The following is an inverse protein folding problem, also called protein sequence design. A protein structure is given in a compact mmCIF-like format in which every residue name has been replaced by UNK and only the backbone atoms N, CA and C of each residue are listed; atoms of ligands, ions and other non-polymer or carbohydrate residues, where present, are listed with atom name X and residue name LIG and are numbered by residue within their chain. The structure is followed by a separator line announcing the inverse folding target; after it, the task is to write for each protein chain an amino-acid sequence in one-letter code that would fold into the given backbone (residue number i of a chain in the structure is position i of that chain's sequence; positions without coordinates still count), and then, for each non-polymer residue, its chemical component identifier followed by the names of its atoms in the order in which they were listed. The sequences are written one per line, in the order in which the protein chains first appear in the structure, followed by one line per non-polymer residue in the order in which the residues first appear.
data_IF_268708147990
#
_entry.id   IF_268708147990
#
_cell.length_a   1.000
_cell.length_b   1.000
_cell.length_c   1.000
_cell.angle_alpha   90.00
_cell.angle_beta   90.00
_cell.angle_gamma   90.00
#
_symmetry.space_group_name_H-M   'P 1'
#
loop_
_entity.id
_entity.type
_entity.pdbx_description
1 polymer ?
#
# COMPACT_ATOMS: atom_id res chain seq x y z
N UNK A 1 -19.79 9.06 7.29
CA UNK A 1 -18.35 9.62 7.36
C UNK A 1 -18.10 10.43 7.36
N UNK A 2 -17.07 11.17 7.63
CA UNK A 2 -16.47 12.53 7.31
C UNK A 2 -15.75 12.66 6.09
N UNK A 3 -15.41 13.47 4.86
CA UNK A 3 -14.21 13.42 3.99
C UNK A 3 -13.05 12.94 4.04
N UNK A 4 -12.57 13.34 5.62
CA UNK A 4 -11.18 12.78 6.01
C UNK A 4 -10.98 11.54 5.82
N UNK A 5 -12.18 10.97 6.61
CA UNK A 5 -12.54 9.09 6.69
C UNK A 5 -12.28 8.50 5.19
N UNK A 6 -13.24 9.37 4.81
CA UNK A 6 -13.64 8.77 3.19
C UNK A 6 -12.25 8.90 2.20
N UNK A 7 -11.37 9.95 2.21
CA UNK A 7 -9.93 10.22 1.61
C UNK A 7 -9.21 9.20 1.69
N UNK A 8 -9.20 8.85 3.45
CA UNK A 8 -8.17 7.93 3.45
C UNK A 8 -9.14 5.89 3.09
N UNK A 9 -9.90 5.61 3.36
CA UNK A 9 -10.52 4.94 2.83
C UNK A 9 -10.19 4.57 0.99
N UNK A 10 -10.70 5.54 0.24
CA UNK A 10 -10.03 5.56 -1.38
C UNK A 10 -8.87 5.54 -1.22
N UNK A 11 -7.54 6.30 -0.71
CA UNK A 11 -6.43 5.75 -0.23
C UNK A 11 -5.94 4.14 -0.71
N UNK A 12 -6.81 3.62 0.49
CA UNK A 12 -6.06 2.79 0.76
C UNK A 12 -6.87 1.06 -0.03
N UNK A 13 -7.74 2.15 -0.87
CA UNK A 13 -8.74 0.94 -1.73
C UNK A 13 -7.45 1.13 -3.02
N UNK A 14 -7.23 2.20 -3.73
CA UNK A 14 -6.19 2.95 -4.92
C UNK A 14 -5.18 1.72 -4.45
N UNK A 15 -4.35 1.73 -3.24
CA UNK A 15 -3.61 0.95 -3.02
C UNK A 15 -3.35 -0.73 -3.37
N UNK A 16 -4.55 -0.96 -2.55
CA UNK A 16 -5.06 -2.91 -2.68
C UNK A 16 -5.11 -3.20 -4.07
N UNK A 17 -5.88 -1.92 -5.22
CA UNK A 17 -6.06 -2.13 -6.42
C UNK A 17 -4.94 -1.92 -7.15
N UNK A 18 -3.91 -1.46 -7.03
CA UNK A 18 -2.76 -1.23 -7.35
C UNK A 18 -1.75 -2.06 -7.48
N UNK A 19 -2.22 -3.04 -6.07
CA UNK A 19 -1.34 -4.08 -5.71
C UNK A 19 -1.50 -5.41 -6.25
N UNK A 20 -3.36 -5.31 -7.06
CA UNK A 20 -3.65 -6.48 -7.97
C UNK A 20 -2.91 -7.00 -8.34
N UNK A 21 -2.53 -6.11 -10.15
CA UNK A 21 -1.58 -6.71 -11.31
C UNK A 21 -0.54 -6.48 -11.02
N UNK A 22 0.00 -6.39 -9.94
CA UNK A 22 1.68 -6.70 -9.57
C UNK A 22 1.78 -7.49 -8.70
N UNK A 23 0.63 -8.06 -8.18
CA UNK A 23 1.14 -9.76 -7.83
C UNK A 23 0.62 -10.87 -8.21
N UNK A 24 -0.38 -10.42 -9.62
CA UNK A 24 -0.75 -11.34 -10.72
C UNK A 24 0.15 -11.26 -11.85
N UNK A 25 1.11 -10.99 -11.81
CA UNK A 25 1.92 -10.74 -12.98
C UNK A 25 1.61 -10.15 -14.19
N UNK A 26 0.20 -9.27 -14.10
CA UNK A 26 -0.29 -8.39 -15.29
C UNK A 26 0.59 -7.34 -15.76
N UNK A 27 1.98 -7.28 -15.36
CA UNK A 27 2.49 -5.84 -15.71
C UNK A 27 3.20 -6.47 -16.45
N UNK A 28 4.14 -6.37 -17.20
CA UNK A 28 5.49 -6.72 -18.11
C UNK A 28 6.56 -5.73 -17.60
N UNK A 29 7.85 -6.20 -17.73
CA UNK A 29 8.60 -5.37 -17.50
C UNK A 29 8.75 -3.72 -18.23
N UNK A 30 8.35 -2.92 -17.82
CA UNK A 30 8.57 -1.44 -18.65
C UNK A 30 9.08 -0.36 -17.47
N UNK A 31 9.14 0.81 -18.04
CA UNK A 31 9.71 1.92 -17.61
C UNK A 31 8.60 2.77 -17.31
N UNK A 32 7.75 2.67 -16.86
CA UNK A 32 6.75 3.36 -16.60
C UNK A 32 5.59 3.52 -15.52
N UNK A 33 5.73 1.92 -15.19
CA UNK A 33 4.64 1.74 -14.07
C UNK A 33 5.28 0.26 -13.07
N UNK A 34 5.12 0.28 -12.02
CA UNK A 34 5.61 -0.99 -10.84
C UNK A 34 6.66 -0.46 -10.12
N UNK A 35 7.69 -1.75 -9.29
CA UNK A 35 8.43 -1.60 -8.48
C UNK A 35 9.95 -1.49 -9.86
N UNK A 36 10.34 -0.30 -9.72
CA UNK A 36 11.03 -0.02 -11.23
C UNK A 36 12.52 0.35 -10.18
N UNK A 37 13.66 -0.47 -10.47
CA UNK A 37 15.02 -0.07 -10.01
C UNK A 37 15.81 -0.95 -11.23
N UNK A 38 17.23 -0.14 -11.17
CA UNK A 38 18.06 -1.00 -11.89
C UNK A 38 17.80 -2.47 -12.00
N UNK A 39 17.76 -3.34 -10.68
CA UNK A 39 17.90 -4.57 -10.65
C UNK A 39 16.97 -5.40 -11.05
N UNK A 40 15.63 -4.04 -11.23
CA UNK A 40 13.91 -4.98 -11.53
C UNK A 40 14.10 -4.89 -12.86
N UNK A 41 14.46 -3.98 -13.69
CA UNK A 41 14.59 -3.59 -14.91
C UNK A 41 15.58 -4.54 -15.53
N UNK A 42 16.81 -5.30 -15.02
CA UNK A 42 17.82 -6.13 -15.50
C UNK A 42 16.96 -7.47 -15.72
N UNK A 43 15.96 -8.05 -15.41
CA UNK A 43 15.54 -9.37 -16.16
C UNK A 43 14.44 -9.64 -15.59
N UNK A 44 13.80 -10.08 -16.64
CA UNK A 44 11.78 -10.25 -16.25
C UNK A 44 11.46 -11.40 -14.80
N UNK A 45 12.46 -11.92 -14.78
CA UNK A 45 12.41 -13.54 -13.27
C UNK A 45 12.28 -11.78 -12.14
N UNK A 46 13.29 -11.24 -12.24
CA UNK A 46 13.64 -9.63 -11.05
C UNK A 46 12.50 -9.16 -11.23
N UNK A 47 12.35 -8.83 -11.85
CA UNK A 47 11.27 -7.78 -12.13
C UNK A 47 9.89 -8.47 -11.65
N UNK A 48 9.07 -9.53 -12.78
CA UNK A 48 7.95 -10.29 -11.82
C UNK A 48 8.53 -10.55 -10.04
N UNK A 49 9.07 -11.09 -9.81
CA UNK A 49 9.30 -11.30 -8.42
C UNK A 49 9.30 -10.52 -7.29
N UNK A 50 9.90 -9.08 -8.02
CA UNK A 50 9.62 -8.06 -6.91
C UNK A 50 8.67 -7.40 -6.86
N UNK A 51 7.82 -7.33 -8.24
CA UNK A 51 6.61 -6.88 -8.48
C UNK A 51 5.76 -7.75 -7.65
N UNK A 52 5.70 -9.03 -7.38
CA UNK A 52 4.97 -9.82 -6.88
C UNK A 52 5.19 -9.32 -5.21
N UNK A 53 6.45 -9.04 -4.80
CA UNK A 53 6.64 -8.79 -3.28
C UNK A 53 5.64 -7.37 -2.99
N UNK A 54 5.87 -6.96 -3.56
CA UNK A 54 5.43 -5.08 -3.58
C UNK A 54 4.04 -5.08 -3.74
N UNK A 55 3.57 -5.51 -4.77
CA UNK A 55 2.06 -5.93 -4.89
C UNK A 55 1.41 -6.22 -3.69
N UNK A 56 1.69 -7.43 -3.32
CA UNK A 56 1.12 -8.07 -1.75
C UNK A 56 1.41 -7.26 -0.65
N UNK A 57 2.72 -6.28 -0.60
CA UNK A 57 2.75 -5.31 0.52
C UNK A 57 1.69 -4.22 0.39
N UNK A 58 1.55 -3.86 -0.91
CA UNK A 58 0.52 -2.59 -1.26
C UNK A 58 -0.61 -2.80 -1.10
N UNK A 59 -1.27 -4.21 -1.25
CA UNK A 59 -2.47 -4.81 -1.26
C UNK A 59 -2.64 -4.65 0.96
N UNK A 60 -1.86 -5.13 1.74
CA UNK A 60 -1.44 -4.91 2.79
C UNK A 60 -1.90 -3.89 3.27
N UNK A 61 -0.47 -3.12 3.05
CA UNK A 61 -1.00 -1.97 3.17
C UNK A 61 -2.55 -0.88 3.16
N UNK A 62 -3.19 -1.21 1.98
CA UNK A 62 -4.34 -1.10 1.42
C UNK A 62 -5.34 -1.20 2.89
N UNK A 63 -5.69 -2.54 3.20
CA UNK A 63 -6.24 -3.17 3.80
C UNK A 63 -6.37 -2.49 5.14
N UNK A 64 -4.77 -2.35 5.69
CA UNK A 64 -4.59 -1.52 7.11
C UNK A 64 -5.35 -0.24 7.00
N UNK A 65 -4.79 0.57 5.60
CA UNK A 65 -5.33 1.99 6.01
C UNK A 65 -6.86 2.15 5.74
N UNK A 66 -7.24 1.15 4.86
CA UNK A 66 -8.89 0.99 5.11
C UNK A 66 -9.83 1.07 5.80
N UNK A 67 -9.01 -0.44 6.91
CA UNK A 67 -9.60 -0.65 8.48
C UNK A 67 -9.86 0.22 9.30
N UNK A 68 -8.24 0.85 9.39
CA UNK A 68 -8.37 2.16 10.13
C UNK A 68 -9.31 3.09 9.45
N UNK A 69 -9.50 3.48 8.56
CA UNK A 69 -10.75 4.35 8.06
C UNK A 69 -11.92 4.17 8.12
N UNK A 70 -12.34 2.97 8.17
CA UNK A 70 -13.53 2.52 8.85
C UNK A 70 -13.96 2.37 10.37
N UNK A 71 -12.96 2.11 10.84
CA UNK A 71 -13.01 1.71 12.27
C UNK A 71 -13.04 3.01 13.16
N UNK A 72 -12.65 4.12 12.72
CA UNK A 72 -12.55 5.45 12.57
C UNK A 72 -13.77 5.79 12.73
N UNK A 73 -14.20 6.11 11.19
CA UNK A 73 -15.31 6.34 10.82
C UNK A 73 -16.55 5.91 12.31
N UNK A 74 -17.08 4.95 12.69
CA UNK A 74 -17.84 4.24 13.57
C UNK A 74 -17.02 4.67 15.03
N UNK A 75 -15.94 4.88 15.02
CA UNK A 75 -15.54 5.40 16.44
C UNK A 75 -15.96 6.95 16.83
N UNK A 76 -16.20 7.70 15.72
CA UNK A 76 -15.86 9.40 15.23
C UNK A 76 -17.10 9.88 16.77
N UNK A 77 -18.23 9.24 16.70
CA UNK A 77 -19.69 9.87 17.45
C UNK A 77 -19.12 9.40 18.75
N UNK A 78 -18.47 8.16 19.20
CA UNK A 78 -18.56 7.47 20.45
C UNK A 78 -17.24 7.48 21.32
N UNK A 79 -16.52 8.20 20.64
CA UNK A 79 -14.68 8.70 21.05
C UNK A 79 -14.87 10.41 20.04
N UNK A 80 -15.33 11.42 20.82
CA UNK A 80 -15.20 12.19 20.10
C UNK A 80 -13.39 12.99 20.72
N UNK A 81 -12.89 12.81 22.20
CA UNK A 81 -11.28 12.92 22.44
C UNK A 81 -10.39 12.39 21.64
N UNK A 82 -10.71 11.27 21.02
CA UNK A 82 -9.68 10.81 19.98
C UNK A 82 -9.03 11.13 18.55
N UNK A 83 -7.78 11.30 18.47
CA UNK A 83 -6.97 11.81 17.55
C UNK A 83 -7.54 11.44 16.13
N UNK A 84 -8.30 10.58 15.46
CA UNK A 84 -8.64 9.83 14.74
C UNK A 84 -7.91 10.27 13.44
N UNK A 85 -7.87 11.91 13.17
CA UNK A 85 -7.61 11.93 11.59
C UNK A 85 -5.77 11.91 11.90
N UNK A 86 -5.05 12.05 13.26
CA UNK A 86 -3.49 12.09 13.28
C UNK A 86 -3.47 10.26 13.13
N UNK A 87 -4.50 9.49 13.81
CA UNK A 87 -3.95 7.93 13.82
C UNK A 87 -4.14 7.84 12.18
N UNK A 88 -5.20 7.90 11.43
CA UNK A 88 -5.15 7.62 9.85
C UNK A 88 -3.76 8.29 9.25
N UNK A 89 -3.83 8.70 9.47
CA UNK A 89 -2.51 9.90 8.98
C UNK A 89 -1.30 9.07 9.23
N UNK A 90 -1.40 8.47 10.62
CA UNK A 90 0.61 7.65 10.89
C UNK A 90 0.36 6.50 10.72
N UNK A 91 -0.93 5.72 10.18
CA UNK A 91 -1.04 4.79 9.72
C UNK A 91 -0.95 4.07 8.44
N UNK A 92 -1.70 5.39 7.48
CA UNK A 92 -1.25 5.93 6.09
C UNK A 92 0.35 5.82 6.07
N UNK A 93 1.00 6.66 6.77
CA UNK A 93 2.37 6.77 6.48
C UNK A 93 3.36 5.48 6.47
N UNK A 94 2.92 5.23 7.51
CA UNK A 94 3.74 3.81 8.30
C UNK A 94 3.59 2.71 7.61
N UNK A 95 2.37 2.24 6.87
CA UNK A 95 1.82 1.35 6.34
C UNK A 95 2.59 1.71 5.00
N UNK A 96 2.57 2.50 4.29
CA UNK A 96 3.28 2.73 3.15
C UNK A 96 4.81 2.99 3.11
N UNK A 97 5.42 3.01 4.60
CA UNK A 97 6.62 3.34 4.59
C UNK A 97 7.22 1.61 4.69
N UNK A 98 6.61 0.99 5.77
CA UNK A 98 6.88 -0.62 5.94
C UNK A 98 6.69 -1.06 4.48
N UNK A 99 5.87 -0.98 3.95
CA UNK A 99 5.65 -1.54 2.10
C UNK A 99 6.98 -1.47 1.52
N UNK A 100 7.51 -0.06 1.77
CA UNK A 100 8.50 0.03 0.99
C UNK A 100 9.80 -0.46 1.09
N UNK A 101 9.92 -0.34 2.48
CA UNK A 101 11.04 -0.58 3.11
C UNK A 101 11.17 -2.36 3.22
N UNK A 102 10.16 -3.06 3.28
CA UNK A 102 10.13 -4.25 2.80
C UNK A 102 10.19 -4.52 1.68
N UNK A 103 9.50 -4.43 1.06
CA UNK A 103 9.81 -4.66 -0.83
C UNK A 103 11.40 -4.77 -1.04
N UNK A 104 12.08 -3.57 -0.67
CA UNK A 104 13.58 -2.81 -1.03
C UNK A 104 14.27 -3.95 -0.69
N UNK A 105 14.08 -4.68 0.83
CA UNK A 105 14.62 -5.62 1.56
C UNK A 105 14.40 -7.00 0.83
N UNK A 106 13.25 -7.40 0.58
CA UNK A 106 12.79 -8.67 0.10
C UNK A 106 14.04 -8.42 -1.43
N UNK A 107 14.24 -7.17 -2.33
CA UNK A 107 14.70 -7.15 -3.44
C UNK A 107 16.28 -7.42 -3.50
N UNK A 108 16.82 -7.13 -2.30
CA UNK A 108 17.89 -7.05 -1.85
C UNK A 108 18.74 -8.78 -1.67
N UNK A 109 17.53 -9.61 -1.55
CA UNK A 109 17.71 -11.11 -1.29
C UNK A 109 17.38 -11.66 -2.53
N UNK A 110 17.31 -11.06 -4.11
CA UNK A 110 16.61 -11.47 -5.35
C UNK A 110 18.32 -11.33 -5.98
#
# INVERSE_FOLDING_TARGET
MSGTFTAYFIAGLVLFGVGVPLLRRWIPRNRLAGFRTSKTLSNDRVWYEANRVAGRDLMIAGLVVMTTAVASALLYKEAPGLPLEKINKVVCYGALFSAALHSFIALRRM
#
